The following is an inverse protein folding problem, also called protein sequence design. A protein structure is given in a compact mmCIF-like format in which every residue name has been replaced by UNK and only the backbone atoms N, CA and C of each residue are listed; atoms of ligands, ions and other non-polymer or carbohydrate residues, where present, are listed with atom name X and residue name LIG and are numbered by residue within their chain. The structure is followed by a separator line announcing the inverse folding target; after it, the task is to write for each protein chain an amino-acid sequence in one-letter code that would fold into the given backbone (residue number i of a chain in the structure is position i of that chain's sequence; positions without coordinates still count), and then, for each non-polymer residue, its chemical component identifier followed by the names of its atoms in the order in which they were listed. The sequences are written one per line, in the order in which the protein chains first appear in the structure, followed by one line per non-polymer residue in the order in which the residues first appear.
data_IF_530774062929
#
_entry.id   IF_530774062929
#
_cell.length_a   1.000
_cell.length_b   1.000
_cell.length_c   1.000
_cell.angle_alpha   90.00
_cell.angle_beta   90.00
_cell.angle_gamma   90.00
#
_symmetry.space_group_name_H-M   'P 1'
#
loop_
_entity.id
_entity.type
_entity.pdbx_description
1 polymer ?
#
# COMPACT_ATOMS: atom_id res chain seq x y z
N UNK A 1 14.67 -4.45 -12.41
CA UNK A 1 13.41 -4.24 -12.35
C UNK A 1 12.39 -4.97 -11.19
N UNK A 2 12.64 -6.73 -11.69
CA UNK A 2 11.58 -7.86 -10.74
C UNK A 2 12.33 -7.21 -8.96
N UNK A 3 13.49 -7.03 -8.88
CA UNK A 3 14.34 -6.59 -7.77
C UNK A 3 13.60 -5.29 -6.55
N UNK A 4 13.59 -4.49 -7.53
CA UNK A 4 13.08 -3.00 -7.34
C UNK A 4 11.71 -3.05 -7.01
N UNK A 5 11.02 -3.86 -7.72
CA UNK A 5 9.25 -4.25 -7.31
C UNK A 5 9.06 -4.62 -6.24
N UNK A 6 10.01 -5.88 -5.81
CA UNK A 6 9.82 -6.86 -4.64
C UNK A 6 9.89 -5.86 -3.31
N UNK A 7 11.27 -4.93 -3.62
CA UNK A 7 11.47 -4.15 -2.27
C UNK A 7 10.80 -2.96 -2.15
N UNK A 8 10.15 -2.48 -3.61
CA UNK A 8 8.49 -1.21 -3.01
C UNK A 8 7.72 -1.99 -2.20
N UNK A 9 7.27 -3.10 -3.04
CA UNK A 9 6.37 -3.90 -2.27
C UNK A 9 6.55 -4.38 -0.53
N UNK A 10 7.62 -4.23 -0.36
CA UNK A 10 8.55 -4.80 1.22
C UNK A 10 8.59 -2.91 1.67
N UNK A 11 8.38 -1.75 1.30
CA UNK A 11 8.08 -0.54 1.93
C UNK A 11 9.50 0.03 2.04
N UNK A 12 10.34 -0.39 0.95
CA UNK A 12 11.66 0.23 1.08
C UNK A 12 11.38 1.11 0.41
N UNK A 13 12.28 2.40 1.04
CA UNK A 13 12.83 3.79 0.49
C UNK A 13 12.39 3.88 -1.33
N UNK A 14 11.89 4.81 -1.76
CA UNK A 14 12.74 4.89 -3.86
C UNK A 14 13.73 5.18 -3.50
N UNK A 15 14.41 6.01 -2.81
CA UNK A 15 15.88 6.27 -2.84
C UNK A 15 16.88 5.53 -2.15
N UNK A 16 16.24 4.37 -1.53
CA UNK A 16 17.39 3.41 -0.77
C UNK A 16 17.14 2.16 -2.31
N UNK A 17 16.30 2.15 -2.48
CA UNK A 17 15.87 1.26 -4.02
C UNK A 17 16.68 1.42 -4.96
N UNK A 18 16.87 3.25 -5.34
CA UNK A 18 17.84 3.38 -6.51
C UNK A 18 19.15 3.49 -6.08
N UNK A 19 19.61 3.34 -4.71
CA UNK A 19 20.84 3.60 -4.68
C UNK A 19 21.52 2.38 -4.25
N UNK A 20 20.68 0.81 -4.57
CA UNK A 20 21.30 -0.32 -4.01
C UNK A 20 20.94 -0.71 -5.26
N UNK A 21 20.47 -0.21 -5.86
CA UNK A 21 20.53 -1.28 -7.83
C UNK A 21 20.89 -0.46 -8.65
N UNK A 22 21.40 0.79 -8.71
CA UNK A 22 21.99 1.65 -9.29
C UNK A 22 20.86 1.85 -10.63
N UNK A 23 19.23 1.56 -10.15
CA UNK A 23 18.54 1.73 -10.83
C UNK A 23 18.04 3.45 -11.53
N UNK A 24 18.39 4.41 -11.68
CA UNK A 24 18.81 5.58 -12.17
C UNK A 24 16.91 6.06 -12.92
N UNK A 25 16.03 5.87 -11.96
CA UNK A 25 14.69 7.22 -12.33
C UNK A 25 14.11 7.21 -13.38
N UNK A 26 13.62 6.15 -13.86
CA UNK A 26 12.68 5.87 -14.50
C UNK A 26 11.35 5.33 -13.38
N UNK A 27 11.50 5.82 -11.98
CA UNK A 27 10.75 5.85 -10.96
C UNK A 27 10.13 4.41 -10.66
N UNK A 28 10.91 3.63 -9.89
CA UNK A 28 10.18 2.55 -9.09
C UNK A 28 8.36 2.57 -8.96
N UNK A 29 8.34 3.82 -8.48
CA UNK A 29 6.76 3.92 -7.86
C UNK A 29 6.27 3.60 -9.82
N UNK A 30 6.71 4.55 -10.94
CA UNK A 30 6.10 4.67 -12.26
C UNK A 30 6.15 2.63 -12.84
N UNK A 31 7.16 2.02 -12.35
CA UNK A 31 7.28 0.64 -12.40
C UNK A 31 6.16 -0.46 -12.03
N UNK A 32 6.36 0.14 -11.02
CA UNK A 32 5.40 -0.60 -9.54
C UNK A 32 3.53 -0.19 -10.17
N UNK A 33 3.67 0.86 -10.99
CA UNK A 33 1.72 1.53 -11.43
C UNK A 33 1.51 0.77 -12.37
N UNK A 34 2.69 0.22 -13.37
CA UNK A 34 2.52 -0.31 -14.80
C UNK A 34 2.25 -1.81 -14.26
N UNK A 35 2.99 -2.56 -13.45
CA UNK A 35 3.59 -3.47 -13.04
C UNK A 35 1.71 -4.11 -12.35
N UNK A 36 1.28 -2.73 -11.48
CA UNK A 36 -0.26 -3.31 -11.25
C UNK A 36 -1.01 -3.41 -11.98
N UNK A 37 -1.33 -2.84 -12.81
CA UNK A 37 -2.24 -2.99 -14.32
C UNK A 37 -2.06 -4.21 -15.00
N UNK A 38 -0.66 -4.79 -15.48
CA UNK A 38 -0.44 -6.06 -16.11
C UNK A 38 -0.72 -6.90 -15.12
N UNK A 39 -1.04 -7.04 -13.79
CA UNK A 39 -1.19 -8.00 -13.04
C UNK A 39 -3.33 -8.29 -12.93
N UNK A 40 -3.82 -6.93 -12.98
CA UNK A 40 -5.05 -7.00 -13.19
C UNK A 40 -5.13 -7.60 -14.81
N UNK A 41 -4.67 -7.14 -15.27
CA UNK A 41 -4.57 -7.66 -17.39
C UNK A 41 -4.69 -9.18 -17.10
N UNK A 42 -3.58 -9.93 -16.34
CA UNK A 42 -3.43 -11.24 -16.44
C UNK A 42 -4.11 -12.02 -15.66
N UNK A 43 -4.81 -11.50 -14.63
CA UNK A 43 -5.83 -12.13 -13.80
C UNK A 43 -7.51 -12.34 -15.01
N UNK A 44 -7.72 -11.12 -15.63
CA UNK A 44 -8.81 -10.93 -16.58
C UNK A 44 -8.54 -12.38 -17.37
N UNK A 45 -7.39 -12.13 -17.93
CA UNK A 45 -7.04 -13.47 -19.08
C UNK A 45 -7.11 -14.78 -18.23
N UNK A 46 -6.69 -14.57 -16.75
CA UNK A 46 -6.90 -16.01 -16.56
C UNK A 46 -8.63 -16.35 -15.97
N UNK A 47 -9.33 -15.48 -15.51
CA UNK A 47 -10.91 -15.92 -16.01
C UNK A 47 -11.41 -15.84 -17.14
N UNK A 48 -11.07 -15.69 -17.90
CA UNK A 48 -11.28 -15.59 -19.79
C UNK A 48 -11.05 -17.43 -20.16
N UNK A 49 -10.13 -17.85 -19.43
CA UNK A 49 -9.33 -19.07 -19.72
C UNK A 49 -10.02 -20.13 -18.75
N UNK A 50 -11.20 -19.72 -17.59
CA UNK A 50 -11.45 -20.54 -16.64
C UNK A 50 -10.49 -20.80 -15.69
N UNK A 51 -9.61 -20.35 -14.97
CA UNK A 51 -8.51 -20.69 -14.33
C UNK A 51 -8.52 -19.53 -13.09
N UNK A 52 -9.64 -19.96 -12.08
CA UNK A 52 -9.90 -19.19 -10.64
C UNK A 52 -8.81 -18.95 -9.91
N UNK A 53 -7.61 -19.96 -9.87
CA UNK A 53 -6.51 -21.25 -8.77
C UNK A 53 -6.64 -19.66 -8.07
N UNK A 54 -5.84 -18.30 -8.37
CA UNK A 54 -5.21 -17.19 -7.96
C UNK A 54 -5.60 -16.18 -8.04
N UNK A 55 -7.14 -16.01 -8.24
CA UNK A 55 -7.14 -14.48 -8.58
C UNK A 55 -7.34 -13.51 -7.95
N UNK A 56 -7.68 -14.52 -6.12
CA UNK A 56 -7.13 -13.30 -4.75
C UNK A 56 -5.92 -12.76 -5.14
N UNK A 57 -4.91 -13.62 -4.73
CA UNK A 57 -3.60 -13.65 -5.03
C UNK A 57 -3.39 -12.53 -5.86
N UNK A 58 -3.93 -12.28 -7.02
CA UNK A 58 -3.57 -11.29 -8.16
C UNK A 58 -4.23 -9.74 -7.55
N UNK A 59 -4.70 -9.59 -6.84
CA UNK A 59 -6.32 -8.52 -6.22
C UNK A 59 -4.96 -8.20 -5.42
N UNK A 60 -4.29 -8.92 -4.68
CA UNK A 60 -3.46 -8.51 -3.38
C UNK A 60 -2.28 -8.11 -4.32
N UNK A 61 -1.64 -8.92 -4.78
CA UNK A 61 -0.41 -8.72 -5.71
C UNK A 61 -0.82 -7.17 -6.33
N UNK A 62 -1.24 -6.99 -7.15
CA UNK A 62 -2.07 -5.48 -7.69
C UNK A 62 -2.13 -4.70 -6.89
N UNK A 63 -3.00 -4.48 -5.67
CA UNK A 63 -2.89 -3.83 -4.58
C UNK A 63 -1.51 -3.45 -4.26
N UNK A 64 -0.57 -4.34 -3.38
CA UNK A 64 0.70 -3.96 -3.15
C UNK A 64 1.69 -3.19 -3.94
N UNK A 65 1.26 -3.78 -5.66
CA UNK A 65 2.07 -2.99 -6.21
C UNK A 65 1.72 -1.47 -6.78
N UNK A 66 0.41 -1.17 -6.26
CA UNK A 66 -0.15 0.06 -6.32
C UNK A 66 0.11 0.95 -5.86
N UNK A 67 -0.51 0.26 -4.52
CA UNK A 67 0.27 1.84 -3.33
C UNK A 67 1.48 1.23 -2.57
N UNK A 68 2.56 0.29 -2.55
CA UNK A 68 4.12 0.30 -2.42
C UNK A 68 3.81 0.05 -0.70
N UNK A 69 2.76 -0.96 -0.45
CA UNK A 69 2.69 -1.66 0.88
C UNK A 69 2.78 -3.43 0.81
N UNK A 70 2.96 -3.83 2.21
CA UNK A 70 2.95 -4.78 2.55
C UNK A 70 0.87 -5.45 2.69
N UNK A 71 0.63 -6.72 2.64
CA UNK A 71 -0.92 -6.56 2.63
C UNK A 71 -1.27 -6.19 4.26
N UNK A 72 -1.22 -6.64 5.35
CA UNK A 72 -1.70 -6.08 6.42
C UNK A 72 -2.17 -4.51 6.18
N UNK A 73 -1.72 -3.34 5.63
CA UNK A 73 -1.90 -2.22 5.53
C UNK A 73 -3.25 -2.04 4.18
N UNK A 74 -3.36 -2.76 3.50
CA UNK A 74 -3.69 -2.72 2.11
C UNK A 74 -4.87 -2.08 3.21
N UNK A 75 -6.29 -2.52 3.56
CA UNK A 75 -6.88 -1.78 4.09
C UNK A 75 -6.96 -0.49 4.14
N UNK A 76 -6.30 -0.09 4.62
CA UNK A 76 -6.02 1.50 5.40
C UNK A 76 -5.63 2.39 4.16
N UNK A 77 -4.66 1.87 3.35
CA UNK A 77 -4.51 2.52 2.29
C UNK A 77 -5.33 2.68 1.49
N UNK A 78 -6.05 1.70 1.02
CA UNK A 78 -7.26 2.21 0.02
C UNK A 78 -8.67 2.37 0.68
N UNK A 79 -8.59 2.34 2.04
CA UNK A 79 -9.63 2.81 2.55
C UNK A 79 -10.03 4.63 3.21
N UNK A 80 -8.76 4.77 3.66
CA UNK A 80 -8.81 6.34 4.01
C UNK A 80 -7.68 7.31 2.57
N UNK A 81 -9.27 7.86 1.84
CA UNK A 81 -8.18 8.34 0.83
C UNK A 81 -7.29 10.08 1.39
N UNK A 82 -6.15 9.50 0.81
CA UNK A 82 -4.94 10.43 0.88
C UNK A 82 -4.05 10.01 1.59
N UNK A 83 -4.09 9.10 2.43
CA UNK A 83 -3.23 8.24 3.18
C UNK A 83 -2.19 7.70 2.59
N UNK A 84 -0.93 7.92 2.55
CA UNK A 84 -0.05 7.37 1.47
C UNK A 84 0.76 6.05 2.25
N UNK A 85 0.96 5.46 1.54
CA UNK A 85 2.31 4.28 2.17
C UNK A 85 2.92 4.46 4.13
N UNK A 86 3.73 5.57 3.72
CA UNK A 86 4.51 5.80 4.81
C UNK A 86 3.66 6.09 5.72
N UNK A 87 2.71 6.87 5.92
CA UNK A 87 1.79 7.67 7.00
C UNK A 87 0.86 6.46 7.40
N UNK A 88 0.07 5.24 6.48
CA UNK A 88 -0.60 4.01 7.09
C UNK A 88 0.68 3.50 7.52
N UNK A 89 1.68 2.90 7.40
CA UNK A 89 2.78 2.24 8.10
C UNK A 89 3.66 2.70 9.52
N UNK A 90 3.11 4.19 9.30
CA UNK A 90 3.42 4.62 10.77
C UNK A 90 2.80 4.78 11.72
N UNK A 91 1.34 5.24 10.96
CA UNK A 91 -0.04 4.71 12.05
C UNK A 91 -0.23 3.01 12.56
N UNK A 92 -0.01 2.07 11.72
CA UNK A 92 0.42 0.78 12.33
C UNK A 92 1.51 0.17 13.22
N UNK A 93 2.36 1.38 12.78
CA UNK A 93 3.59 0.91 13.81
C UNK A 93 4.02 1.25 15.18
N UNK A 94 2.41 2.57 15.57
CA UNK A 94 2.36 3.22 16.51
C UNK A 94 1.12 2.47 17.38
N UNK A 95 -0.07 2.24 16.69
CA UNK A 95 -1.32 1.43 17.26
C UNK A 95 -1.08 -0.19 17.03
N UNK A 96 -0.77 -0.23 16.01
CA UNK A 96 -1.00 -2.00 15.63
C UNK A 96 -2.43 -1.94 15.71
N UNK A 97 -3.11 -3.13 16.00
CA UNK A 97 -4.16 -3.88 16.26
C UNK A 97 -5.17 -2.68 16.91
N UNK A 98 -4.25 -1.60 18.03
CA UNK A 98 -5.48 -0.67 18.48
C UNK A 98 -5.62 0.49 17.97
N UNK A 99 -5.37 0.36 16.41
CA UNK A 99 -5.54 1.79 15.96
C UNK A 99 -7.19 2.04 15.89
N UNK A 100 -8.39 1.46 15.82
CA UNK A 100 -9.39 1.46 16.36
C UNK A 100 -9.73 1.89 17.76
N UNK A 101 -9.07 1.92 18.73
CA UNK A 101 -9.27 2.63 19.76
C UNK A 101 -8.63 4.12 19.79
N UNK A 102 -7.55 4.56 18.64
CA UNK A 102 -7.06 5.42 18.99
C UNK A 102 -7.89 6.77 18.87
N UNK A 103 -7.87 8.05 20.12
CA UNK A 103 -8.75 8.73 19.91
C UNK A 103 -8.18 9.89 18.65
N UNK A 104 -8.63 10.56 17.95
CA UNK A 104 -8.61 11.75 16.61
C UNK A 104 -7.36 12.32 16.88
N UNK A 105 -6.93 13.05 18.54
CA UNK A 105 -5.68 13.72 19.20
C UNK A 105 -4.80 12.52 18.85
N UNK A 106 -4.88 11.23 19.39
CA UNK A 106 -3.74 10.24 19.44
C UNK A 106 -3.72 10.14 18.18
N UNK A 107 -3.91 10.16 16.93
CA UNK A 107 -3.85 9.64 15.56
C UNK A 107 -2.78 10.92 15.12
N UNK A 108 -2.87 12.31 15.62
CA UNK A 108 -2.57 13.53 15.24
C UNK A 108 -1.03 13.72 15.79
N UNK A 109 -0.78 13.11 16.62
CA UNK A 109 0.90 12.43 17.17
C UNK A 109 1.58 11.67 16.31
N UNK A 110 1.07 11.66 15.30
CA UNK A 110 1.76 10.48 14.83
C UNK A 110 1.82 11.55 13.67
N UNK A 111 3.58 11.66 12.96
CA UNK A 111 4.07 12.65 12.02
C UNK A 111 3.22 12.57 10.63
N UNK A 112 2.86 13.41 10.21
CA UNK A 112 2.29 13.86 8.55
C UNK A 112 0.45 13.61 8.72
N UNK A 113 0.51 13.19 10.10
CA UNK A 113 -1.49 12.93 10.38
C UNK A 113 -1.97 14.52 10.94
N UNK A 114 -2.06 15.28 9.88
CA UNK A 114 -2.77 16.38 10.63
C UNK A 114 -4.55 16.16 10.94
N UNK A 115 -5.43 17.16 11.13
CA UNK A 115 -6.82 16.50 11.81
C UNK A 115 -7.81 16.04 10.79
N UNK A 116 -7.38 16.76 9.27
CA UNK A 116 -8.32 16.29 8.53
C UNK A 116 -8.15 14.78 8.04
N UNK A 117 -7.04 14.35 8.19
CA UNK A 117 -6.63 12.56 7.97
C UNK A 117 -6.50 12.02 9.42
N UNK A 118 -7.06 12.58 10.44
CA UNK A 118 -7.25 11.46 11.65
C UNK A 118 -8.73 11.45 11.33
N UNK A 119 -9.43 12.10 11.44
CA UNK A 119 -10.73 12.22 11.16
C UNK A 119 -11.30 11.09 10.26
N UNK A 120 -10.21 10.73 9.09
CA UNK A 120 -11.00 9.97 8.11
C UNK A 120 -10.29 8.49 8.21
N UNK A 121 -8.93 8.95 8.74
CA UNK A 121 -8.76 7.40 9.88
C UNK A 121 -9.94 6.76 11.01
N UNK A 122 -10.27 7.86 11.67
CA UNK A 122 -11.07 6.98 13.01
C UNK A 122 -12.31 6.90 11.96
N UNK A 123 -12.93 7.64 10.99
CA UNK A 123 -14.45 7.06 10.48
C UNK A 123 -14.40 5.33 9.89
N UNK A 124 -12.83 5.14 9.19
CA UNK A 124 -12.37 4.31 8.58
C UNK A 124 -12.27 2.97 9.44
N UNK A 125 -12.02 3.18 10.42
CA UNK A 125 -11.95 2.11 11.75
C UNK A 125 -13.11 2.15 12.50
N UNK A 126 -14.17 2.71 12.51
CA UNK A 126 -15.40 2.63 13.29
C UNK A 126 -16.26 1.93 12.28
N UNK A 127 -16.13 1.71 11.07
CA UNK A 127 -16.97 1.05 10.12
C UNK A 127 -16.35 -0.48 9.84
N UNK A 128 -15.20 -0.92 10.08
CA UNK A 128 -14.13 -2.23 10.21
C UNK A 128 -14.06 -2.42 11.48
#
# INVERSE_FOLDING_TARGET
TAVSLIEWIDERNEYEIENAYNVYSASTRRSAYEASRLVKFAKNTLEVLGNYSNLKDMDYLSARLYYGVKEDIIPLVVGVKRLGRKRARLLMKTFGDNLSEASEKDLQKVEGIGPKLAGKVKIFTMNH
#
